data_IF_907357278083
#
_entry.id   IF_907357278083
#
_cell.length_a   1.000
_cell.length_b   1.000
_cell.length_c   1.000
_cell.angle_alpha   90.00
_cell.angle_beta   90.00
_cell.angle_gamma   90.00
#
_symmetry.space_group_name_H-M   'P 1'
#
loop_
_entity.id
_entity.type
_entity.pdbx_description
1 polymer ?
#
# COMPACT_ATOMS: atom_id res chain seq x y z
N UNK A 1 14.24 16.71 -22.08
CA UNK A 1 14.47 16.22 -20.92
C UNK A 1 13.30 14.88 -20.33
N UNK A 2 13.56 13.88 -19.80
CA UNK A 2 13.74 12.36 -19.74
C UNK A 2 12.49 13.04 -18.32
N UNK A 3 11.11 13.18 -18.66
CA UNK A 3 10.40 12.83 -16.94
C UNK A 3 9.90 12.39 -17.35
N UNK A 4 10.23 10.86 -16.99
CA UNK A 4 10.15 9.65 -16.66
C UNK A 4 10.31 9.55 -15.12
N UNK A 5 11.34 9.96 -15.01
CA UNK A 5 11.23 9.76 -13.11
C UNK A 5 10.37 10.45 -12.52
N UNK A 6 9.32 11.46 -12.97
CA UNK A 6 8.68 12.27 -12.35
C UNK A 6 7.23 11.37 -12.52
N UNK A 7 6.85 10.81 -14.06
CA UNK A 7 6.40 10.08 -14.21
C UNK A 7 5.59 8.53 -12.99
N UNK A 8 7.34 7.80 -12.93
CA UNK A 8 7.28 7.22 -11.95
C UNK A 8 6.76 7.35 -10.54
N UNK A 9 7.34 8.41 -9.96
CA UNK A 9 7.32 8.92 -8.64
C UNK A 9 5.75 9.39 -8.53
N UNK A 10 4.80 9.59 -9.53
CA UNK A 10 3.42 10.05 -9.72
C UNK A 10 2.31 8.90 -9.68
N UNK A 11 3.17 7.82 -10.62
CA UNK A 11 2.45 6.32 -10.54
C UNK A 11 2.60 5.71 -9.39
N UNK A 12 4.00 5.84 -8.39
CA UNK A 12 4.22 5.16 -7.36
C UNK A 12 3.43 5.91 -6.42
N UNK A 13 2.88 7.11 -6.24
CA UNK A 13 1.99 7.61 -5.50
C UNK A 13 0.70 7.14 -5.82
N UNK A 14 -0.06 7.25 -6.75
CA UNK A 14 -1.09 6.80 -7.20
C UNK A 14 -1.72 5.58 -7.21
N UNK A 15 -0.75 4.49 -7.14
CA UNK A 15 -1.02 2.77 -6.83
C UNK A 15 -1.46 2.51 -5.39
N UNK A 16 -0.21 3.60 -4.37
CA UNK A 16 -0.19 3.33 -3.13
C UNK A 16 -1.44 3.91 -2.60
N UNK A 17 -2.35 4.88 -3.15
CA UNK A 17 -3.52 5.83 -2.97
C UNK A 17 -4.45 5.20 -3.06
N UNK A 18 -4.77 4.13 -4.30
CA UNK A 18 -5.26 2.85 -4.66
C UNK A 18 -5.51 2.00 -4.21
N UNK A 19 -4.24 1.28 -3.84
CA UNK A 19 -3.74 0.05 -2.70
C UNK A 19 -4.74 0.26 -1.47
N UNK A 20 -4.49 1.41 -0.69
CA UNK A 20 -4.92 1.92 0.55
C UNK A 20 -6.64 1.75 0.45
N UNK A 21 -7.39 2.27 -0.95
CA UNK A 21 -8.65 2.16 -1.05
C UNK A 21 -9.71 0.51 -1.33
N UNK A 22 -8.50 -0.11 -1.45
CA UNK A 22 -8.99 -1.33 -2.00
C UNK A 22 -8.76 -1.54 -3.62
N UNK A 23 -8.56 -0.48 -4.37
CA UNK A 23 -8.45 -0.57 -5.79
C UNK A 23 -7.58 -1.38 -6.50
N UNK A 24 -6.60 -1.36 -5.71
CA UNK A 24 -4.98 -2.19 -6.50
C UNK A 24 -4.55 -3.00 -5.63
N UNK A 25 -3.97 -4.13 -5.75
CA UNK A 25 -3.16 -5.57 -5.03
C UNK A 25 -1.80 -5.05 -4.78
N UNK A 26 -1.60 -5.15 -3.39
CA UNK A 26 -0.33 -4.67 -2.82
C UNK A 26 0.59 -4.98 -3.98
N UNK A 27 0.80 -5.99 -4.62
CA UNK A 27 1.72 -6.65 -5.59
C UNK A 27 2.29 -5.11 -6.75
N UNK A 28 1.16 -4.76 -7.06
CA UNK A 28 0.99 -3.45 -8.28
C UNK A 28 1.56 -2.43 -7.23
N UNK A 29 1.34 -2.12 -6.00
CA UNK A 29 2.03 -1.06 -5.76
C UNK A 29 3.36 -1.13 -5.15
N UNK A 30 3.65 -2.26 -4.64
CA UNK A 30 5.41 -2.60 -4.57
C UNK A 30 6.09 -2.30 -5.97
N UNK A 31 5.75 -2.90 -7.12
CA UNK A 31 5.88 -2.94 -8.67
C UNK A 31 5.79 -1.58 -8.75
N UNK A 32 5.47 -0.77 -8.46
CA UNK A 32 5.08 0.85 -8.96
C UNK A 32 6.31 1.42 -8.23
N UNK A 33 7.01 0.92 -7.16
CA UNK A 33 7.77 1.56 -6.03
C UNK A 33 9.00 1.00 -6.44
N UNK A 34 9.52 -0.06 -6.85
CA UNK A 34 10.61 -0.93 -8.29
C UNK A 34 10.82 0.34 -9.04
N UNK A 35 9.34 0.29 -9.97
CA UNK A 35 10.00 1.53 -11.23
C UNK A 35 10.43 2.54 -10.72
N UNK A 36 9.83 3.10 -9.50
CA UNK A 36 10.87 4.88 -9.15
C UNK A 36 12.04 4.71 -8.71
N UNK A 37 12.26 3.44 -8.19
CA UNK A 37 13.31 3.12 -7.77
C UNK A 37 14.71 3.12 -8.46
N UNK A 38 14.31 2.22 -9.72
CA UNK A 38 14.87 2.13 -11.09
C UNK A 38 15.12 3.76 -11.32
N UNK A 39 13.99 4.56 -11.80
CA UNK A 39 14.31 5.98 -12.29
C UNK A 39 15.33 6.39 -11.66
N UNK A 40 15.42 6.77 -10.26
CA UNK A 40 16.33 6.93 -9.29
C UNK A 40 17.74 6.66 -9.38
N UNK A 41 17.86 5.45 -9.38
CA UNK A 41 19.28 4.97 -9.66
C UNK A 41 19.62 5.64 -11.19
N UNK A 42 19.08 5.49 -12.00
CA UNK A 42 19.34 5.80 -13.42
C UNK A 42 19.20 7.51 -13.60
N UNK A 43 18.86 8.18 -12.79
CA UNK A 43 19.22 9.57 -12.26
C UNK A 43 20.31 9.98 -11.20
N UNK A 44 20.89 9.12 -10.55
CA UNK A 44 22.00 9.31 -10.16
C UNK A 44 21.39 9.37 -8.44
N UNK A 45 20.20 9.32 -8.22
CA UNK A 45 20.24 9.17 -6.94
C UNK A 45 20.98 8.22 -5.78
N UNK A 46 22.08 8.24 -5.26
CA UNK A 46 22.77 7.79 -4.69
C UNK A 46 22.29 7.01 -3.60
N UNK A 47 21.07 7.41 -2.93
CA UNK A 47 20.41 7.38 -1.48
C UNK A 47 18.75 6.28 -2.31
N UNK A 48 18.59 5.88 -3.34
CA UNK A 48 17.60 5.42 -3.79
C UNK A 48 17.22 4.00 -3.15
N UNK A 49 17.76 3.88 -2.95
CA UNK A 49 17.70 2.08 -1.58
C UNK A 49 16.81 2.85 0.02
N UNK A 50 17.29 3.55 0.26
CA UNK A 50 16.17 4.31 1.64
C UNK A 50 14.87 4.61 0.90
N UNK A 51 15.55 5.61 -0.19
CA UNK A 51 13.69 6.32 -0.71
C UNK A 51 12.55 4.73 -1.05
N UNK A 52 13.39 3.56 -1.39
CA UNK A 52 12.68 2.38 -1.81
C UNK A 52 12.17 1.41 -0.78
N UNK A 53 13.25 1.49 0.20
CA UNK A 53 12.82 1.45 1.56
C UNK A 53 11.67 1.73 2.52
N UNK A 54 11.59 3.34 2.33
CA UNK A 54 10.41 3.87 3.17
C UNK A 54 9.12 3.48 2.58
N UNK A 55 9.22 3.78 1.03
CA UNK A 55 8.17 3.09 0.66
C UNK A 55 7.61 1.75 0.44
N UNK A 56 8.29 0.91 0.57
CA UNK A 56 8.09 -0.41 1.18
C UNK A 56 7.57 -0.29 2.03
N UNK A 57 8.31 -0.46 3.05
CA UNK A 57 7.78 0.01 4.54
C UNK A 57 6.36 0.76 4.96
N UNK A 58 6.18 1.53 4.27
CA UNK A 58 4.47 2.34 4.13
C UNK A 58 3.67 1.33 3.97
N UNK A 59 3.65 0.83 2.55
CA UNK A 59 3.06 0.06 1.88
C UNK A 59 2.97 -1.16 2.59
N UNK A 60 3.70 -2.33 3.47
CA UNK A 60 3.64 -3.06 4.13
C UNK A 60 2.92 -2.43 5.65
N UNK A 61 3.10 -1.80 5.92
CA UNK A 61 2.47 -1.43 7.26
C UNK A 61 1.12 -1.09 6.82
N UNK A 62 0.58 -0.58 5.91
CA UNK A 62 -0.94 -0.21 5.36
C UNK A 62 -1.48 -1.35 5.13
N UNK A 63 -0.76 -2.20 4.92
CA UNK A 63 -1.03 -3.90 4.63
C UNK A 63 -1.54 -4.51 5.81
N UNK A 64 -0.56 -4.45 6.55
CA UNK A 64 -1.16 -4.71 8.63
C UNK A 64 -2.08 -4.15 8.67
N UNK A 65 -2.03 -2.83 8.72
CA UNK A 65 -3.25 -2.02 9.18
C UNK A 65 -4.65 -2.09 8.74
N UNK A 66 -4.87 -2.44 7.05
CA UNK A 66 -5.90 -3.25 6.67
C UNK A 66 -6.41 -4.29 7.30
N UNK A 67 -5.60 -5.44 7.31
CA UNK A 67 -5.40 -6.74 7.77
C UNK A 67 -6.07 -7.12 9.32
N UNK A 68 -5.73 -5.88 9.80
CA UNK A 68 -6.37 -5.52 11.42
C UNK A 68 -7.91 -4.96 11.72
N UNK A 69 -7.77 -4.04 10.54
CA UNK A 69 -9.03 -3.39 10.48
C UNK A 69 -10.11 -4.17 9.90
N UNK A 70 -10.02 -5.28 8.97
CA UNK A 70 -10.82 -5.98 8.59
C UNK A 70 -11.13 -7.50 9.57
N UNK A 71 -10.42 -7.90 10.48
CA UNK A 71 -10.29 -8.41 11.75
C UNK A 71 -11.09 -8.26 12.74
N UNK A 72 -11.17 -6.75 12.86
CA UNK A 72 -11.79 -5.99 13.89
C UNK A 72 -13.35 -5.92 13.76
N UNK A 73 -13.16 -5.61 12.09
CA UNK A 73 -14.83 -5.44 11.77
C UNK A 73 -15.89 -7.05 11.83
N UNK A 74 -14.89 -8.08 11.25
CA UNK A 74 -15.48 -9.79 11.70
C UNK A 74 -16.04 -9.61 12.71
N UNK A 75 -14.51 -9.51 13.44
CA UNK A 75 -15.39 -9.09 15.08
C UNK A 75 -16.23 -8.86 15.83
N UNK A 76 -16.70 -7.68 15.43
CA UNK A 76 -18.22 -6.73 15.21
C UNK A 76 -19.42 -7.45 14.65
N UNK A 77 -18.92 -8.12 13.74
CA UNK A 77 -19.83 -8.80 13.12
C UNK A 77 -20.44 -10.08 13.15
N UNK A 78 -19.40 -10.73 13.74
CA UNK A 78 -19.56 -11.88 14.79
C UNK A 78 -20.33 -11.11 15.87
N UNK A 79 -19.95 -10.63 16.69
CA UNK A 79 -20.51 -10.56 17.97
C UNK A 79 -22.01 -10.09 17.86
N UNK A 80 -22.69 -8.92 16.61
CA UNK A 80 -23.98 -8.63 16.48
C UNK A 80 -24.75 -10.02 16.11
N UNK A 81 -24.04 -10.76 15.11
CA UNK A 81 -25.02 -12.20 14.68
C UNK A 81 -25.61 -12.52 16.02
N UNK A 82 -24.72 -13.05 16.96
CA UNK A 82 -24.81 -13.57 18.08
C UNK A 82 -25.47 -13.11 19.10
N UNK A 83 -25.82 -12.26 19.10
CA UNK A 83 -26.77 -11.22 19.93
C UNK A 83 -28.13 -11.26 19.36
N UNK A 84 -28.09 -11.79 18.18
CA UNK A 84 -29.55 -11.80 17.23
C UNK A 84 -29.99 -13.31 17.52
N UNK A 85 -28.96 -14.19 17.30
CA UNK A 85 -29.29 -15.43 17.41
C UNK A 85 -29.49 -16.19 18.64
N UNK A 86 -29.30 -15.67 20.03
CA UNK A 86 -29.66 -15.93 21.18
C UNK A 86 -30.46 -14.45 21.77
N UNK A 87 -32.14 -15.02 20.62
CA UNK A 87 -33.10 -14.30 21.83
C UNK A 87 -33.35 -14.79 22.98
N UNK A 88 -33.21 -14.00 24.28
CA UNK A 88 -33.51 -14.66 25.55
C UNK A 88 -35.53 -15.06 25.74
#
# INVERSE_FOLDING_TARGET
MDNRIIECASRAGRDFSEFMKGEKDFMQALASVDQFADQLRVHGCVNHHFVSYMMRNAIMQALIDMGEAERKEKRRKNRAQKKITKPT
#
